data_IF_463004491769
#
_entry.id   IF_463004491769
#
_cell.length_a   1.000
_cell.length_b   1.000
_cell.length_c   1.000
_cell.angle_alpha   90.00
_cell.angle_beta   90.00
_cell.angle_gamma   90.00
#
_symmetry.space_group_name_H-M   'P 1'
#
loop_
_entity.id
_entity.type
_entity.pdbx_description
1 polymer ?
#
# COMPACT_ATOMS: atom_id res chain seq x y z
N UNK A 1 6.77 6.04 10.65
CA UNK A 1 6.07 5.21 10.01
C UNK A 1 4.93 4.85 10.70
N UNK A 2 3.67 4.77 9.66
CA UNK A 2 2.57 4.25 9.85
C UNK A 2 2.24 2.71 9.64
N UNK A 3 1.77 2.45 10.27
CA UNK A 3 1.65 0.65 10.70
C UNK A 3 0.12 -0.05 11.53
N UNK A 4 -0.85 1.09 11.14
CA UNK A 4 -1.89 0.95 12.52
C UNK A 4 -2.45 0.26 10.84
N UNK A 5 -3.40 -0.47 11.60
CA UNK A 5 -4.06 -1.44 11.06
C UNK A 5 -5.60 -0.66 10.44
N UNK A 6 -5.96 -0.81 9.16
CA UNK A 6 -7.18 0.15 8.67
C UNK A 6 -7.06 1.33 8.65
N UNK A 7 -8.27 1.68 8.48
CA UNK A 7 -8.48 3.67 8.52
C UNK A 7 -8.23 4.26 9.54
N UNK A 8 -7.92 3.66 10.61
CA UNK A 8 -7.41 4.65 12.39
C UNK A 8 -6.34 5.75 12.15
N UNK A 9 -5.11 5.08 11.22
CA UNK A 9 -4.08 5.62 10.50
C UNK A 9 -3.97 6.48 10.18
N UNK A 10 -5.46 7.09 9.36
CA UNK A 10 -5.24 8.33 8.37
C UNK A 10 -5.13 9.82 9.71
N UNK A 11 -5.45 9.80 10.34
CA UNK A 11 -5.45 10.96 11.59
C UNK A 11 -4.08 11.39 12.06
N UNK A 12 -3.29 10.02 12.28
CA UNK A 12 -2.19 10.10 12.42
C UNK A 12 -0.99 10.22 11.49
N UNK A 13 -1.32 10.03 10.35
CA UNK A 13 -0.62 10.18 9.16
C UNK A 13 -0.58 11.11 8.36
N UNK A 14 -1.84 12.19 8.39
CA UNK A 14 -2.00 13.98 8.25
C UNK A 14 -0.98 14.42 8.81
N UNK A 15 -1.05 13.99 10.48
CA UNK A 15 -0.83 14.57 11.17
C UNK A 15 1.13 14.99 11.16
N UNK A 16 1.17 13.10 11.19
CA UNK A 16 2.68 13.31 11.15
C UNK A 16 3.14 14.50 9.15
N UNK A 17 2.50 14.48 8.28
CA UNK A 17 2.64 15.13 7.18
C UNK A 17 2.67 16.43 7.46
N UNK A 18 1.54 17.37 7.96
CA UNK A 18 1.45 18.35 8.37
C UNK A 18 2.58 19.16 9.34
N UNK A 19 3.58 18.22 10.16
CA UNK A 19 4.58 18.15 11.20
C UNK A 19 5.94 17.96 10.21
N UNK A 20 5.83 18.13 8.84
CA UNK A 20 7.23 18.04 8.13
C UNK A 20 7.64 17.01 8.29
N UNK A 21 7.21 15.36 8.92
CA UNK A 21 7.55 14.56 8.72
C UNK A 21 7.59 13.58 7.93
N UNK A 22 8.77 12.77 7.34
CA UNK A 22 8.73 11.85 5.87
C UNK A 22 7.68 11.19 6.25
N UNK A 23 6.94 10.61 4.78
CA UNK A 23 6.05 9.04 5.61
C UNK A 23 6.22 7.86 5.09
N UNK A 24 6.14 7.16 5.59
CA UNK A 24 6.75 5.75 5.72
C UNK A 24 5.55 5.05 5.27
N UNK A 25 4.56 4.96 4.73
CA UNK A 25 3.39 4.19 4.96
C UNK A 25 3.14 2.48 4.13
N UNK A 26 2.95 1.34 5.44
CA UNK A 26 2.49 0.53 5.27
C UNK A 26 0.94 0.19 5.54
N UNK A 27 0.27 0.48 5.67
CA UNK A 27 -1.31 0.52 5.85
C UNK A 27 -1.81 0.84 4.05
N UNK A 28 -2.25 0.13 3.06
CA UNK A 28 -2.56 0.11 1.74
C UNK A 28 -4.07 0.77 2.21
N UNK A 29 -4.78 0.56 3.32
CA UNK A 29 -6.65 0.96 3.86
C UNK A 29 -6.45 2.30 4.03
N UNK A 30 -5.31 3.39 4.08
CA UNK A 30 -5.78 4.83 4.12
C UNK A 30 -5.22 5.29 2.48
N UNK A 31 -4.26 5.02 1.95
CA UNK A 31 -4.04 5.09 0.39
C UNK A 31 -5.27 4.89 -0.05
N UNK A 32 -5.91 3.51 -0.37
CA UNK A 32 -7.64 3.39 -0.43
C UNK A 32 -8.64 4.10 -0.40
N UNK A 33 -8.61 4.48 0.81
CA UNK A 33 -9.76 5.44 1.32
C UNK A 33 -9.31 6.85 0.89
N UNK A 34 -8.25 7.54 1.14
CA UNK A 34 -8.00 8.78 1.09
C UNK A 34 -6.59 8.97 0.43
N UNK A 35 -6.66 8.57 -0.19
CA UNK A 35 -4.81 8.86 -1.08
C UNK A 35 -5.11 9.91 -1.87
N UNK A 36 -5.87 10.80 -2.43
CA UNK A 36 -5.85 12.09 -2.91
C UNK A 36 -5.16 13.50 -2.39
N UNK A 37 -6.32 12.72 -1.15
CA UNK A 37 -5.80 13.47 0.38
C UNK A 37 -4.74 14.08 0.95
N UNK A 38 -4.29 12.53 1.21
CA UNK A 38 -2.71 12.38 1.80
C UNK A 38 -1.62 12.72 0.85
N UNK A 39 -1.76 12.58 -0.80
CA UNK A 39 -1.20 12.78 -1.38
C UNK A 39 -0.79 14.29 -1.82
N UNK A 40 -2.08 15.10 -1.92
CA UNK A 40 -2.46 16.44 -1.53
C UNK A 40 -1.58 17.14 -0.20
N UNK A 41 -1.82 16.81 0.55
CA UNK A 41 -1.29 17.01 1.95
C UNK A 41 -0.11 16.97 1.64
N UNK A 42 0.42 15.88 1.46
CA UNK A 42 1.96 15.45 1.62
C UNK A 42 2.89 16.66 0.30
N UNK A 43 2.22 16.61 -0.87
CA UNK A 43 2.66 17.41 -1.90
C UNK A 43 3.19 19.14 -1.19
N UNK A 44 2.22 19.59 -0.65
CA UNK A 44 1.94 20.85 -0.25
C UNK A 44 2.64 21.18 1.14
N UNK A 45 2.93 20.25 1.64
CA UNK A 45 3.58 20.10 3.09
C UNK A 45 5.69 19.55 2.54
N UNK A 46 5.53 19.31 1.11
CA UNK A 46 6.91 18.85 0.78
C UNK A 46 7.48 17.48 1.32
N UNK A 47 6.37 16.71 1.73
CA UNK A 47 6.81 15.68 2.19
C UNK A 47 7.24 14.30 1.38
N UNK A 48 8.33 13.59 1.61
CA UNK A 48 8.08 12.19 0.83
C UNK A 48 7.09 11.21 1.31
N UNK A 49 6.21 10.94 0.48
CA UNK A 49 5.63 9.30 0.39
C UNK A 49 5.93 8.08 0.15
N UNK A 50 6.39 7.47 1.38
CA UNK A 50 7.35 6.01 0.81
C UNK A 50 6.63 4.70 1.29
N UNK A 51 6.76 4.16 0.11
CA UNK A 51 5.95 3.16 0.45
C UNK A 51 6.33 1.59 1.16
N UNK A 52 6.03 1.56 2.37
CA UNK A 52 6.67 0.06 2.55
C UNK A 52 5.81 -1.22 2.59
N UNK A 53 5.05 -1.22 2.25
CA UNK A 53 3.90 -2.05 1.40
C UNK A 53 5.08 -3.16 0.30
N UNK A 54 4.72 -4.38 0.17
CA UNK A 54 5.97 -5.24 -0.37
C UNK A 54 5.85 -5.02 -1.85
N UNK A 55 4.78 -5.18 -2.82
CA UNK A 55 4.84 -4.88 -4.37
C UNK A 55 5.24 -3.18 -4.43
N UNK A 56 4.40 -2.53 -3.53
CA UNK A 56 4.59 -1.38 -3.81
C UNK A 56 5.84 -0.51 -4.09
N UNK A 57 6.59 -0.97 -2.49
CA UNK A 57 8.06 -1.10 -2.31
C UNK A 57 9.19 -1.75 -3.49
N UNK A 58 8.72 -2.72 -4.00
CA UNK A 58 9.16 -3.48 -5.12
C UNK A 58 9.53 -2.00 -6.26
N UNK A 59 8.00 -1.98 -6.36
CA UNK A 59 8.01 -1.08 -7.80
C UNK A 59 8.97 0.28 -7.54
N UNK A 60 8.98 0.88 -6.24
CA UNK A 60 9.62 2.20 -6.22
C UNK A 60 10.87 2.00 -6.26
N UNK A 61 11.44 0.67 -5.65
CA UNK A 61 12.76 0.61 -5.99
C UNK A 61 13.28 0.47 -7.73
N UNK A 62 12.41 -0.18 -8.22
CA UNK A 62 12.43 -0.44 -9.51
C UNK A 62 12.66 1.17 -10.49
N UNK A 63 12.18 1.80 -9.81
CA UNK A 63 11.80 3.52 -10.56
C UNK A 63 12.84 4.13 -9.94
N UNK A 64 13.87 4.10 -8.84
CA UNK A 64 14.75 4.93 -8.32
C UNK A 64 15.57 5.06 -9.20
N UNK A 65 16.05 6.24 -9.23
CA UNK A 65 17.04 6.75 -9.88
C UNK A 65 17.05 7.59 -11.03
N UNK A 66 15.25 6.90 -11.87
CA UNK A 66 14.47 7.27 -12.95
C UNK A 66 13.88 8.67 -12.58
N UNK A 67 14.25 9.55 -14.11
CA UNK A 67 13.55 10.96 -13.16
C UNK A 67 12.60 11.05 -14.56
N UNK A 68 12.21 10.06 -15.83
CA UNK A 68 11.18 10.54 -16.43
C UNK A 68 9.65 10.08 -16.17
N UNK A 69 9.60 9.94 -14.67
CA UNK A 69 8.04 9.63 -13.68
C UNK A 69 7.27 9.08 -14.96
N UNK A 70 6.39 8.82 -14.67
CA UNK A 70 4.84 7.72 -15.47
C UNK A 70 5.69 7.74 -16.64
N UNK A 71 6.31 8.80 -17.49
CA UNK A 71 6.24 8.23 -18.96
C UNK A 71 7.64 7.34 -19.36
N UNK A 72 8.60 6.81 -18.26
CA UNK A 72 8.97 5.91 -18.52
C UNK A 72 8.54 4.69 -18.60
N UNK A 73 7.20 4.47 -17.78
CA UNK A 73 6.50 3.29 -17.54
C UNK A 73 5.80 2.66 -18.08
N UNK A 74 5.83 1.73 -19.02
CA UNK A 74 5.21 1.32 -20.06
C UNK A 74 4.11 -0.27 -19.46
N UNK A 75 4.74 -0.94 -18.00
CA UNK A 75 3.60 -1.23 -17.43
C UNK A 75 4.07 -1.68 -15.77
N UNK A 76 3.18 -1.80 -15.11
CA UNK A 76 3.78 -2.23 -13.76
C UNK A 76 3.06 -3.78 -13.98
N UNK A 77 3.64 -4.80 -13.09
CA UNK A 77 3.54 -6.14 -12.78
C UNK A 77 3.13 -6.22 -11.26
N UNK A 78 1.69 -6.08 -10.65
CA UNK A 78 1.86 -6.77 -9.42
C UNK A 78 1.83 -8.25 -9.15
N UNK A 79 2.53 -8.32 -7.81
CA UNK A 79 2.44 -9.83 -7.97
C UNK A 79 1.41 -9.81 -6.48
N UNK A 80 1.02 -11.23 -6.29
CA UNK A 80 0.11 -12.26 -4.97
C UNK A 80 0.55 -12.98 -5.07
N UNK A 81 0.09 -13.65 -3.99
CA UNK A 81 1.06 -15.16 -3.15
C UNK A 81 -0.36 -16.36 -3.87
N UNK A 82 -1.77 -15.38 -3.82
CA UNK A 82 -2.72 -15.97 -4.51
C UNK A 82 -3.67 -17.02 -3.31
N UNK A 83 -2.31 -16.97 -1.85
CA UNK A 83 -3.73 -16.84 -0.50
C UNK A 83 -3.87 -18.49 -0.35
N UNK A 84 -3.94 -18.81 0.54
CA UNK A 84 -4.35 -20.08 0.79
C UNK A 84 -4.88 -21.21 -0.04
N UNK A 85 -6.33 -20.43 -0.36
CA UNK A 85 -6.92 -21.04 -1.27
C UNK A 85 -7.05 -20.80 -3.02
N UNK A 86 -5.70 -20.75 -3.27
CA UNK A 86 -5.13 -20.94 -4.77
C UNK A 86 -5.80 -21.57 -5.56
N UNK A 87 -5.42 -23.26 -5.26
CA UNK A 87 -6.21 -24.25 -5.58
C UNK A 87 -7.38 -25.05 -5.15
N UNK A 88 -8.29 -24.25 -4.27
CA UNK A 88 -9.34 -24.51 -3.62
C UNK A 88 -10.78 -24.56 -4.86
N UNK A 89 -11.52 -25.44 -5.47
CA UNK A 89 -12.36 -25.48 -5.74
C UNK A 89 -13.41 -24.72 -5.73
N UNK A 90 -13.84 -24.02 -6.73
CA UNK A 90 -14.88 -23.22 -6.44
C UNK A 90 -16.19 -23.22 -5.82
N UNK A 91 -16.52 -24.81 -5.73
CA UNK A 91 -17.63 -25.20 -4.98
C UNK A 91 -17.37 -25.79 -3.09
N UNK A 92 -16.05 -25.37 -3.65
CA UNK A 92 -15.17 -25.54 -1.98
C UNK A 92 -14.92 -24.40 -0.87
N UNK A 93 -15.27 -23.64 -1.66
CA UNK A 93 -15.31 -22.08 -1.30
C UNK A 93 -16.01 -21.39 -0.45
N UNK A 94 -17.41 -21.78 -0.54
CA UNK A 94 -18.58 -21.52 0.08
C UNK A 94 -18.22 -22.60 1.28
N UNK A 95 -17.62 -23.35 1.89
CA UNK A 95 -17.77 -24.13 3.16
C UNK A 95 -15.88 -23.40 3.83
N UNK A 96 -15.22 -22.84 3.16
CA UNK A 96 -14.26 -22.56 3.84
C UNK A 96 -14.42 -21.38 4.98
N UNK A 97 -13.20 -21.69 6.32
CA UNK A 97 -13.53 -21.37 7.88
C UNK A 97 -12.32 -20.19 7.71
N UNK A 98 -12.54 -19.51 8.96
CA UNK A 98 -11.58 -18.27 9.59
C UNK A 98 -10.21 -18.92 9.85
N UNK A 99 -10.57 -20.43 10.37
CA UNK A 99 -9.26 -21.19 11.03
C UNK A 99 -8.46 -21.38 9.63
N UNK A 100 -8.92 -21.81 8.33
CA UNK A 100 -8.30 -22.16 6.97
C UNK A 100 -7.58 -20.80 6.57
N UNK A 101 -8.49 -19.78 6.73
CA UNK A 101 -7.51 -18.24 5.68
C UNK A 101 -6.60 -17.98 6.57
N UNK A 102 -6.40 -18.39 8.08
CA UNK A 102 -5.26 -17.83 8.88
C UNK A 102 -4.30 -18.67 8.77
N UNK A 103 -4.16 -19.75 8.01
CA UNK A 103 -3.33 -20.69 7.72
C UNK A 103 -2.22 -20.37 6.57
N UNK A 104 -1.75 -19.10 6.64
CA UNK A 104 -1.13 -18.36 5.43
C UNK A 104 0.03 -19.60 5.27
#
# INVERSE_FOLDING_TARGET
MVAIVGTAGLHPALAAIRAGKDLAVASKEILVMAGEIVTREAELAGVPLLPVDSEHNAIFQCLDGHRGGASEVSRLILTASGGPFRNTPASDLEHVTLAQALKH
#
